data_IF_316740144998
#
_entry.id   IF_316740144998
#
_cell.length_a   1.000
_cell.length_b   1.000
_cell.length_c   1.000
_cell.angle_alpha   90.00
_cell.angle_beta   90.00
_cell.angle_gamma   90.00
#
_symmetry.space_group_name_H-M   'P 1'
#
loop_
_entity.id
_entity.type
_entity.pdbx_description
1 polymer ?
#
# COMPACT_ATOMS: atom_id res chain seq x y z
N UNK A 1 -41.87 2.18 -18.98
CA UNK A 1 -41.46 2.42 -20.35
C UNK A 1 -40.64 2.10 -21.48
N UNK A 2 -40.48 1.09 -22.23
CA UNK A 2 -39.64 1.07 -23.06
C UNK A 2 -40.08 0.19 -23.93
N UNK A 3 -40.03 0.33 -25.17
CA UNK A 3 -41.08 0.06 -26.29
C UNK A 3 -40.59 -1.56 -27.39
N UNK A 4 -41.36 -2.31 -27.23
CA UNK A 4 -41.65 -3.57 -27.97
C UNK A 4 -41.56 -3.08 -29.39
N UNK A 5 -40.67 -3.66 -30.28
CA UNK A 5 -40.91 -3.61 -32.02
C UNK A 5 -40.40 -5.23 -32.31
N UNK A 6 -41.90 -5.20 -32.98
CA UNK A 6 -42.11 -6.82 -33.22
C UNK A 6 -41.83 -7.16 -35.18
N UNK A 7 -42.14 -7.99 -35.37
CA UNK A 7 -42.09 -8.42 -36.64
C UNK A 7 -41.47 -8.14 -38.27
N UNK A 8 -41.30 -8.92 -38.58
CA UNK A 8 -41.81 -9.54 -40.11
C UNK A 8 -40.75 -10.36 -40.98
N UNK A 9 -41.81 -11.56 -41.16
CA UNK A 9 -41.20 -12.62 -41.88
C UNK A 9 -41.87 -12.51 -43.31
N UNK A 10 -40.88 -13.03 -44.00
CA UNK A 10 -41.34 -12.67 -45.80
C UNK A 10 -40.91 -14.30 -45.91
N UNK A 11 -41.37 -15.51 -46.49
CA UNK A 11 -41.18 -16.20 -47.31
C UNK A 11 -42.15 -15.83 -48.87
N UNK A 12 -40.99 -16.11 -49.76
CA UNK A 12 -41.44 -16.05 -51.79
C UNK A 12 -40.27 -16.86 -52.14
N UNK A 13 -41.55 -18.48 -52.14
CA UNK A 13 -40.93 -18.87 -53.62
C UNK A 13 -41.56 -18.20 -54.48
N UNK A 14 -40.58 -17.93 -55.85
CA UNK A 14 -40.95 -18.10 -57.35
C UNK A 14 -40.44 -18.65 -58.01
N UNK A 15 -40.53 -19.72 -58.74
CA UNK A 15 -40.04 -20.06 -60.31
C UNK A 15 -38.94 -19.79 -60.85
N UNK A 16 -38.83 -21.17 -60.99
CA UNK A 16 -38.31 -21.63 -62.52
C UNK A 16 -37.92 -21.09 -63.77
N UNK A 17 -37.21 -20.27 -64.28
CA UNK A 17 -36.37 -20.48 -65.44
C UNK A 17 -35.19 -20.64 -66.11
N UNK A 18 -34.98 -22.31 -66.61
CA UNK A 18 -33.94 -22.48 -67.37
C UNK A 18 -34.63 -21.78 -68.86
N UNK A 19 -33.50 -20.73 -68.67
CA UNK A 19 -32.59 -20.04 -69.67
C UNK A 19 -30.96 -21.09 -70.54
N UNK A 20 -31.50 -21.72 -71.95
CA UNK A 20 -30.32 -22.15 -72.68
C UNK A 20 -29.89 -20.65 -72.74
N UNK A 21 -28.68 -20.88 -72.70
CA UNK A 21 -27.54 -19.61 -72.49
C UNK A 21 -27.08 -20.00 -73.94
N UNK A 22 -27.03 -19.37 -75.18
CA UNK A 22 -26.46 -19.29 -76.21
C UNK A 22 -25.01 -18.76 -76.20
N UNK A 23 -23.91 -19.58 -76.19
CA UNK A 23 -22.62 -19.16 -76.44
C UNK A 23 -22.36 -17.82 -77.92
N UNK A 24 -22.62 -17.12 -78.13
CA UNK A 24 -22.14 -16.05 -79.10
C UNK A 24 -20.92 -15.72 -78.67
N UNK A 25 -20.25 -16.18 -78.87
CA UNK A 25 -18.10 -15.71 -78.97
C UNK A 25 -17.91 -14.75 -80.06
N UNK A 26 -18.44 -13.07 -79.25
CA UNK A 26 -17.75 -12.17 -79.66
C UNK A 26 -16.25 -12.51 -79.66
N UNK A 27 -15.50 -12.40 -80.11
CA UNK A 27 -13.91 -12.77 -80.33
C UNK A 27 -13.14 -11.24 -79.96
N UNK A 28 -12.88 -10.45 -78.94
CA UNK A 28 -12.65 -9.39 -78.56
C UNK A 28 -10.90 -8.99 -79.18
N UNK A 29 -10.89 -7.65 -79.97
CA UNK A 29 -9.85 -7.15 -80.12
C UNK A 29 -8.76 -7.49 -79.74
N UNK A 30 -7.66 -7.89 -80.15
CA UNK A 30 -6.09 -7.92 -79.17
C UNK A 30 -5.27 -6.31 -78.45
N UNK A 31 -6.49 -5.33 -78.83
CA UNK A 31 -5.83 -4.37 -78.29
C UNK A 31 -6.53 -3.87 -77.05
N UNK A 32 -7.34 -3.89 -77.48
CA UNK A 32 -8.78 -4.11 -76.11
C UNK A 32 -8.06 -4.45 -74.63
N UNK A 33 -7.73 -5.68 -74.96
CA UNK A 33 -7.44 -6.74 -73.87
C UNK A 33 -6.53 -5.92 -73.04
N UNK A 34 -5.53 -5.13 -73.50
CA UNK A 34 -3.87 -4.98 -72.80
C UNK A 34 -4.20 -3.58 -72.11
N UNK A 35 -5.44 -2.71 -72.37
CA UNK A 35 -5.59 -1.55 -71.44
C UNK A 35 -6.23 -2.17 -70.41
N UNK A 36 -7.34 -2.82 -70.87
CA UNK A 36 -8.06 -3.46 -69.51
C UNK A 36 -7.37 -4.03 -68.03
N UNK A 37 -5.96 -4.42 -68.69
CA UNK A 37 -5.43 -5.36 -67.91
C UNK A 37 -4.23 -4.14 -67.05
N UNK A 38 -4.32 -3.51 -67.92
CA UNK A 38 -3.20 -1.91 -67.02
C UNK A 38 -4.08 -1.20 -66.14
N UNK A 39 -5.62 -1.45 -66.35
CA UNK A 39 -6.50 -0.43 -65.56
C UNK A 39 -6.28 -1.42 -64.66
N UNK A 40 -6.78 -2.39 -64.20
CA UNK A 40 -6.74 -3.22 -63.58
C UNK A 40 -5.08 -3.13 -62.29
N UNK A 41 -4.31 -3.58 -62.92
CA UNK A 41 -2.80 -2.99 -62.36
C UNK A 41 -3.40 -1.94 -61.24
N UNK A 42 -3.26 -0.99 -62.60
CA UNK A 42 -3.51 0.18 -61.69
C UNK A 42 -4.44 0.33 -60.37
N UNK A 43 -5.69 -0.20 -60.80
CA UNK A 43 -6.62 -0.22 -59.80
C UNK A 43 -6.07 -0.76 -58.31
N UNK A 44 -5.45 -2.43 -58.54
CA UNK A 44 -5.13 -3.01 -57.31
C UNK A 44 -3.57 -2.27 -56.86
N UNK A 45 -2.74 -1.33 -57.89
CA UNK A 45 -1.71 -0.98 -56.84
C UNK A 45 -2.49 0.27 -55.89
N UNK A 46 -3.39 0.79 -56.31
CA UNK A 46 -3.78 2.55 -55.48
C UNK A 46 -4.44 1.59 -54.50
N UNK A 47 -5.58 0.07 -54.85
CA UNK A 47 -5.94 -0.26 -53.30
C UNK A 47 -5.11 -0.60 -52.62
N UNK A 48 -4.11 -1.51 -53.06
CA UNK A 48 -1.98 -1.49 -52.45
C UNK A 48 -2.13 -0.52 -51.25
N UNK A 49 -1.63 0.49 -51.90
CA UNK A 49 -0.57 1.80 -51.35
C UNK A 49 -2.01 2.41 -49.99
N UNK A 50 -3.46 2.21 -50.80
CA UNK A 50 -4.40 2.97 -49.40
C UNK A 50 -4.49 1.91 -48.04
N UNK A 51 -4.47 0.72 -48.61
CA UNK A 51 -4.41 -0.26 -47.58
C UNK A 51 -3.13 -0.44 -46.98
N UNK A 52 -2.27 -0.16 -47.18
CA UNK A 52 -1.09 -0.01 -46.43
C UNK A 52 -1.02 1.15 -45.37
N UNK A 53 -1.17 2.53 -46.33
CA UNK A 53 -1.32 3.70 -44.94
C UNK A 53 -2.22 3.05 -44.16
N UNK A 54 -3.59 2.99 -44.37
CA UNK A 54 -4.53 2.67 -43.33
C UNK A 54 -4.18 1.63 -42.48
N UNK A 55 -3.15 0.62 -43.16
CA UNK A 55 -2.88 -0.12 -41.52
C UNK A 55 -1.63 0.69 -41.06
N UNK A 56 -1.17 1.59 -41.51
CA UNK A 56 0.25 1.96 -40.97
C UNK A 56 -0.42 3.16 -39.73
N UNK A 57 -1.84 3.43 -40.33
CA UNK A 57 -2.76 4.82 -39.04
C UNK A 57 -3.37 4.32 -38.13
N UNK A 58 -3.86 2.52 -38.16
CA UNK A 58 -4.48 2.15 -36.94
C UNK A 58 -3.02 1.30 -36.44
N UNK A 59 -1.97 0.94 -36.98
CA UNK A 59 -0.85 0.60 -36.02
C UNK A 59 -0.42 1.79 -35.18
N UNK A 60 -0.31 3.26 -36.21
CA UNK A 60 0.29 4.58 -35.03
C UNK A 60 -1.12 4.68 -33.99
N UNK A 61 -2.32 4.58 -34.03
CA UNK A 61 -3.77 4.80 -32.95
C UNK A 61 -3.72 3.79 -32.21
N UNK A 62 -3.47 2.29 -32.95
CA UNK A 62 -3.18 1.37 -31.33
C UNK A 62 -2.01 1.30 -30.42
N UNK A 63 -0.85 1.98 -31.06
CA UNK A 63 -0.08 2.19 -30.21
C UNK A 63 0.15 3.68 -29.39
N UNK A 64 -0.37 4.58 -29.57
CA UNK A 64 -1.21 5.86 -29.10
C UNK A 64 -2.34 5.61 -27.85
N UNK A 65 -2.95 4.41 -28.37
CA UNK A 65 -3.83 4.33 -27.49
C UNK A 65 -3.67 3.42 -26.41
N UNK A 66 -2.65 2.29 -26.56
CA UNK A 66 -1.91 0.93 -25.64
C UNK A 66 -0.94 2.25 -24.78
N UNK A 67 -0.47 3.21 -25.17
CA UNK A 67 0.68 4.46 -24.27
C UNK A 67 0.05 5.21 -23.55
N UNK A 68 -1.02 5.85 -23.87
CA UNK A 68 -1.67 6.12 -23.20
C UNK A 68 -2.62 5.53 -21.89
N UNK A 69 -3.09 4.12 -22.10
CA UNK A 69 -3.47 3.56 -21.29
C UNK A 69 -2.45 2.76 -20.33
N UNK A 70 -1.64 2.47 -20.85
CA UNK A 70 -0.38 1.93 -19.73
C UNK A 70 -0.19 3.28 -19.08
N UNK A 71 0.11 4.73 -19.44
CA UNK A 71 0.38 5.55 -18.46
C UNK A 71 -0.46 5.95 -17.51
N UNK A 72 -1.63 5.76 -18.24
CA UNK A 72 -2.48 6.07 -16.66
C UNK A 72 -2.62 4.94 -15.80
N UNK A 73 -2.22 3.55 -16.37
CA UNK A 73 -2.31 2.27 -15.36
C UNK A 73 -0.91 2.40 -14.16
N UNK A 74 0.15 3.01 -14.77
CA UNK A 74 1.20 3.22 -13.86
C UNK A 74 0.86 4.60 -13.30
N UNK A 75 0.21 5.59 -13.25
CA UNK A 75 -0.15 6.45 -12.12
C UNK A 75 -1.07 6.22 -11.14
N UNK A 76 -1.96 5.49 -11.54
CA UNK A 76 -2.59 4.44 -10.55
C UNK A 76 -2.26 3.75 -9.46
N UNK A 77 -0.98 3.21 -10.33
CA UNK A 77 -0.43 1.74 -9.59
C UNK A 77 0.59 2.56 -8.50
N UNK A 78 1.13 4.03 -9.18
CA UNK A 78 1.95 4.55 -8.00
C UNK A 78 1.33 5.27 -6.58
N UNK A 79 -0.04 5.83 -7.40
CA UNK A 79 -0.83 6.64 -5.70
C UNK A 79 -1.10 5.15 -5.46
N UNK A 80 -1.76 4.19 -5.60
CA UNK A 80 -2.48 3.17 -4.84
C UNK A 80 -0.77 2.94 -3.94
N UNK A 81 0.10 2.18 -4.34
CA UNK A 81 1.40 2.14 -3.60
C UNK A 81 1.64 3.07 -2.18
N UNK A 82 1.94 4.77 -3.06
CA UNK A 82 2.09 5.86 -2.04
C UNK A 82 0.97 5.51 -0.87
N UNK A 83 -0.27 5.28 -0.99
CA UNK A 83 -1.32 5.93 0.03
C UNK A 83 -1.27 4.53 0.75
N UNK A 84 -0.64 3.23 0.26
CA UNK A 84 -0.74 2.38 1.20
C UNK A 84 0.73 2.49 2.24
N UNK A 85 1.82 3.40 1.70
CA UNK A 85 2.69 3.78 2.46
C UNK A 85 2.79 4.52 3.37
N UNK A 86 1.97 5.35 2.87
CA UNK A 86 1.65 6.87 4.08
C UNK A 86 0.86 6.33 5.43
N UNK A 87 -0.10 5.51 4.86
CA UNK A 87 -1.02 4.98 5.97
C UNK A 87 -0.06 4.38 6.24
N UNK A 88 0.82 3.45 6.41
CA UNK A 88 1.59 2.51 7.14
C UNK A 88 2.41 3.53 7.94
N UNK A 89 3.21 4.37 7.29
CA UNK A 89 4.39 5.38 8.01
C UNK A 89 3.38 6.24 9.34
N UNK A 90 2.27 6.58 8.94
CA UNK A 90 1.38 7.20 9.47
C UNK A 90 1.08 6.57 10.76
N UNK A 91 0.42 5.38 11.03
CA UNK A 91 0.37 4.17 11.86
C UNK A 91 1.63 3.63 12.76
N UNK A 92 2.47 3.75 12.88
CA UNK A 92 3.98 3.45 12.77
C UNK A 92 4.50 4.55 13.61
N UNK A 93 3.84 6.19 13.31
CA UNK A 93 4.05 7.14 13.78
C UNK A 93 3.35 7.75 15.15
N UNK A 94 2.16 6.73 14.74
CA UNK A 94 1.03 6.90 16.15
C UNK A 94 1.54 6.09 17.24
N UNK A 95 2.10 5.00 16.55
CA UNK A 95 2.09 3.91 17.52
C UNK A 95 3.19 4.70 18.94
N UNK A 96 4.41 4.88 18.11
CA UNK A 96 5.68 5.82 18.69
C UNK A 96 4.92 6.97 19.39
N UNK A 97 4.06 7.48 19.33
CA UNK A 97 3.34 8.81 19.97
C UNK A 97 2.76 7.93 21.27
N UNK A 98 2.06 6.67 21.20
CA UNK A 98 1.76 6.50 22.31
C UNK A 98 1.99 5.43 23.12
N UNK A 99 3.71 5.24 22.93
CA UNK A 99 4.63 5.23 23.58
C UNK A 99 5.19 5.90 24.11
N UNK A 100 5.79 6.86 24.04
CA UNK A 100 6.09 8.12 24.40
C UNK A 100 5.37 8.90 25.56
N UNK A 101 3.68 8.35 24.92
CA UNK A 101 2.91 9.25 26.55
C UNK A 101 3.32 8.09 27.67
N UNK A 102 3.03 6.95 27.38
CA UNK A 102 3.22 5.85 28.08
C UNK A 102 4.16 5.94 29.19
N UNK A 103 5.65 6.24 28.49
CA UNK A 103 6.97 6.80 28.96
C UNK A 103 6.97 7.65 29.85
N UNK A 104 6.22 8.80 29.65
CA UNK A 104 5.75 9.96 30.32
C UNK A 104 5.33 9.99 31.03
N UNK A 105 4.35 8.82 31.12
CA UNK A 105 3.17 8.89 32.46
C UNK A 105 4.19 8.19 33.51
N UNK A 106 4.70 6.74 33.08
CA UNK A 106 5.56 6.48 33.98
C UNK A 106 6.72 6.64 34.58
N UNK A 107 6.90 7.54 33.82
CA UNK A 107 8.22 8.66 34.44
C UNK A 107 7.75 9.74 35.75
N UNK A 108 6.78 10.22 35.09
CA UNK A 108 6.22 11.27 35.72
C UNK A 108 5.93 10.43 37.49
N UNK A 109 5.43 9.36 37.37
CA UNK A 109 4.60 8.19 38.63
C UNK A 109 6.42 7.78 39.43
N UNK A 110 7.51 7.69 38.65
CA UNK A 110 8.93 7.16 39.21
C UNK A 110 9.04 8.60 40.30
N UNK A 111 9.28 9.64 39.79
CA UNK A 111 9.48 11.20 40.35
C UNK A 111 8.50 11.29 41.49
N UNK A 112 7.09 11.02 41.46
CA UNK A 112 6.35 11.25 42.59
C UNK A 112 6.45 10.09 43.97
N UNK A 113 7.26 9.27 43.34
CA UNK A 113 7.35 7.98 44.39
C UNK A 113 8.53 8.24 44.82
N UNK A 114 9.41 8.71 44.89
CA UNK A 114 11.18 8.66 44.45
C UNK A 114 12.12 9.98 44.35
N UNK A 115 11.87 10.97 44.86
CA UNK A 115 11.99 12.34 44.49
C UNK A 115 14.09 12.41 44.12
N UNK A 116 14.34 11.30 44.81
CA UNK A 116 16.05 11.35 44.82
C UNK A 116 16.73 10.12 43.39
N UNK A 117 15.93 9.82 42.71
CA UNK A 117 15.95 9.81 41.21
C UNK A 117 16.21 9.91 40.41
N UNK A 118 17.77 10.31 40.15
CA UNK A 118 18.36 10.95 38.95
C UNK A 118 17.51 10.49 37.56
N UNK A 119 16.50 11.12 36.93
CA UNK A 119 15.63 10.94 35.87
C UNK A 119 16.03 11.66 34.33
N UNK A 120 17.31 12.98 34.55
CA UNK A 120 17.53 13.92 33.80
C UNK A 120 18.37 13.06 32.08
N UNK A 121 18.96 12.29 32.01
CA UNK A 121 19.21 11.15 30.85
C UNK A 121 18.01 10.68 30.07
N UNK A 122 17.34 10.20 31.26
CA UNK A 122 16.00 9.77 30.81
C UNK A 122 15.20 10.45 29.62
N UNK A 123 14.55 11.68 30.61
CA UNK A 123 14.18 12.86 29.78
C UNK A 123 14.53 13.64 28.27
N UNK A 124 15.92 13.98 28.57
CA UNK A 124 16.65 14.06 27.32
C UNK A 124 16.90 13.01 26.47
N UNK A 125 16.75 11.65 26.42
CA UNK A 125 16.66 11.18 25.64
C UNK A 125 14.95 10.94 24.77
N UNK A 126 14.46 10.86 25.78
CA UNK A 126 13.07 11.27 25.34
C UNK A 126 12.66 12.68 24.70
N UNK A 127 12.98 13.55 24.96
CA UNK A 127 13.00 14.70 24.30
C UNK A 127 13.53 14.21 23.17
N UNK A 128 14.77 13.80 22.71
CA UNK A 128 15.70 13.77 21.16
C UNK A 128 14.52 12.63 20.53
N UNK A 129 13.97 11.65 21.18
CA UNK A 129 12.76 10.92 20.31
C UNK A 129 11.80 11.74 19.92
N UNK A 130 10.95 12.67 20.68
CA UNK A 130 10.11 13.25 20.09
C UNK A 130 10.59 14.37 19.12
N UNK A 131 11.70 15.00 19.08
CA UNK A 131 12.19 15.66 18.25
C UNK A 131 12.00 15.17 16.77
N UNK A 132 12.91 13.66 17.04
CA UNK A 132 13.12 12.91 15.38
C UNK A 132 11.53 12.84 14.67
N UNK A 133 10.86 12.63 16.21
CA UNK A 133 9.20 12.21 15.49
C UNK A 133 8.69 13.46 14.55
N UNK A 134 9.12 14.32 15.08
CA UNK A 134 8.37 15.36 14.44
C UNK A 134 9.03 15.93 13.41
N UNK A 135 10.20 15.63 13.15
CA UNK A 135 11.11 15.99 11.73
C UNK A 135 10.80 14.49 10.60
N UNK A 136 10.87 12.97 11.12
CA UNK A 136 10.11 12.33 10.47
C UNK A 136 8.68 12.63 10.12
N UNK A 137 7.44 12.82 10.90
CA UNK A 137 6.36 13.80 10.46
C UNK A 137 6.35 14.66 9.48
N UNK A 138 7.23 15.58 9.59
CA UNK A 138 7.52 17.07 8.92
C UNK A 138 8.10 16.34 7.39
N UNK A 139 8.57 15.17 7.29
CA UNK A 139 9.37 14.86 6.30
C UNK A 139 8.44 14.03 5.60
N UNK A 140 7.78 13.20 6.41
CA UNK A 140 6.35 12.25 5.60
C UNK A 140 5.32 13.47 5.08
N UNK A 141 5.40 14.22 5.18
CA UNK A 141 3.83 15.24 4.75
C UNK A 141 4.45 16.23 3.37
N UNK A 142 6.05 16.10 3.66
CA UNK A 142 6.41 16.90 2.58
C UNK A 142 6.37 15.69 1.18
N UNK A 143 6.74 14.36 1.22
CA UNK A 143 6.93 13.61 0.54
C UNK A 143 4.85 13.46 0.20
N UNK A 144 4.07 13.51 1.03
CA UNK A 144 2.60 13.58 0.36
C UNK A 144 2.69 14.52 -0.56
N UNK A 145 2.99 15.60 0.07
CA UNK A 145 2.35 16.97 -0.74
C UNK A 145 3.59 16.70 -2.57
N UNK A 146 4.50 16.56 -2.67
CA UNK A 146 5.32 16.02 -4.10
C UNK A 146 5.04 14.80 -4.60
N UNK A 147 3.79 13.94 -4.34
CA UNK A 147 2.76 12.99 -5.28
C UNK A 147 2.38 13.73 -6.38
N UNK A 148 1.29 14.77 -6.23
CA UNK A 148 0.87 15.37 -7.13
C UNK A 148 1.94 15.69 -8.51
N UNK A 149 2.87 16.36 -7.92
CA UNK A 149 3.83 16.75 -9.22
C UNK A 149 4.69 15.40 -10.07
N UNK A 150 4.22 14.40 -8.82
CA UNK A 150 5.28 13.46 -9.76
C UNK A 150 4.30 12.85 -10.66
N UNK A 151 3.00 12.49 -10.02
CA UNK A 151 1.42 11.93 -10.96
C UNK A 151 1.04 12.88 -12.39
N UNK A 152 1.50 13.78 -12.22
CA UNK A 152 1.90 15.14 -13.02
C UNK A 152 3.08 15.26 -14.33
N UNK A 153 3.96 14.17 -13.64
CA UNK A 153 5.25 14.35 -14.40
C UNK A 153 4.71 13.26 -15.88
N UNK A 154 5.63 13.96 -16.78
CA UNK A 154 5.54 12.47 -18.39
C UNK A 154 6.22 11.42 -17.88
N UNK A 155 7.18 11.79 -16.76
CA UNK A 155 8.04 10.17 -16.35
C UNK A 155 7.66 9.84 -14.89
N UNK A 156 6.10 9.48 -14.47
CA UNK A 156 5.41 9.35 -13.13
C UNK A 156 6.90 8.32 -12.22
N UNK A 157 7.77 7.27 -13.18
CA UNK A 157 8.11 5.81 -12.44
C UNK A 157 9.23 6.82 -12.03
N UNK A 158 9.97 7.42 -12.93
CA UNK A 158 11.80 8.11 -12.58
C UNK A 158 11.40 9.60 -11.49
N UNK A 159 10.39 10.54 -11.04
CA UNK A 159 9.89 11.14 -10.28
C UNK A 159 9.56 10.34 -8.78
N UNK A 160 8.34 9.08 -9.26
CA UNK A 160 8.80 8.31 -7.78
C UNK A 160 9.79 7.75 -7.02
N UNK A 161 11.08 8.30 -7.80
CA UNK A 161 12.01 7.57 -7.98
C UNK A 161 12.85 8.47 -6.71
N UNK A 162 12.88 9.73 -6.79
CA UNK A 162 13.23 10.36 -5.49
C UNK A 162 12.16 10.60 -3.97
N UNK A 163 10.94 10.57 -4.35
CA UNK A 163 9.73 10.66 -3.66
C UNK A 163 10.06 9.22 -2.82
N UNK A 164 10.57 8.15 -3.15
CA UNK A 164 11.04 6.74 -2.71
C UNK A 164 12.52 6.83 -1.55
N UNK A 165 13.13 7.76 -2.45
CA UNK A 165 13.85 8.31 -1.08
C UNK A 165 14.16 8.51 -0.01
N UNK A 166 13.33 9.66 0.06
CA UNK A 166 12.83 10.52 0.97
C UNK A 166 11.96 9.62 2.33
N UNK A 167 10.52 8.88 1.66
CA UNK A 167 10.67 7.84 2.39
C UNK A 167 11.32 6.61 3.43
N UNK A 168 12.97 6.41 2.87
CA UNK A 168 13.49 5.78 2.97
C UNK A 168 14.32 6.40 4.16
N UNK A 169 14.58 8.13 4.07
CA UNK A 169 15.13 8.51 5.38
C UNK A 169 13.89 8.60 6.53
N UNK A 170 12.67 8.84 6.23
CA UNK A 170 11.44 8.87 7.45
C UNK A 170 11.74 7.63 7.85
N UNK A 171 11.96 6.12 6.93
CA UNK A 171 11.72 4.90 7.25
C UNK A 171 12.99 4.86 8.63
N UNK A 172 13.78 5.46 8.51
CA UNK A 172 15.46 5.12 8.66
C UNK A 172 14.70 5.49 10.41
N UNK A 173 14.55 7.24 10.13
CA UNK A 173 14.69 7.79 11.55
C UNK A 173 13.23 7.22 12.07
N UNK A 174 12.14 6.45 11.96
CA UNK A 174 11.44 6.16 12.77
C UNK A 174 11.68 4.49 13.74
N UNK A 175 12.83 3.93 12.72
CA UNK A 175 13.78 2.86 13.42
C UNK A 175 14.74 2.89 14.69
N UNK A 176 15.41 4.51 14.60
CA UNK A 176 16.17 5.30 15.34
C UNK A 176 15.41 5.85 16.60
N UNK A 177 14.20 6.23 16.33
CA UNK A 177 13.02 6.42 17.07
C UNK A 177 12.88 5.91 18.16
N UNK A 178 11.89 4.28 17.42
CA UNK A 178 12.21 3.24 17.94
C UNK A 178 13.26 2.17 18.88
N UNK A 179 14.59 2.47 18.79
CA UNK A 179 15.85 2.22 19.66
C UNK A 179 15.85 2.89 20.65
N UNK A 180 15.65 4.17 20.21
CA UNK A 180 15.74 5.21 21.16
C UNK A 180 14.67 5.10 22.80
N UNK A 181 13.80 4.95 22.51
CA UNK A 181 12.26 3.99 23.04
C UNK A 181 12.59 3.12 23.73
N UNK A 182 13.13 1.91 23.20
CA UNK A 182 13.68 0.54 23.66
C UNK A 182 14.94 1.09 24.66
N UNK A 183 15.23 1.59 24.66
CA UNK A 183 16.32 1.95 25.46
C UNK A 183 16.07 2.70 26.67
N UNK A 184 15.36 3.54 26.75
CA UNK A 184 14.63 4.14 28.03
C UNK A 184 13.76 3.47 28.46
N UNK A 185 13.11 2.27 27.96
CA UNK A 185 12.00 1.62 28.11
C UNK A 185 12.95 0.36 29.23
N UNK A 186 14.52 0.25 28.99
CA UNK A 186 15.43 -0.64 29.64
C UNK A 186 15.80 0.37 30.91
N UNK A 187 16.28 1.71 30.62
CA UNK A 187 16.34 2.31 31.84
C UNK A 187 15.78 2.23 32.58
N UNK A 188 14.27 2.71 32.66
CA UNK A 188 13.14 2.90 33.60
C UNK A 188 13.29 1.55 34.22
N UNK A 189 13.19 0.38 33.88
CA UNK A 189 13.35 -0.74 34.09
C UNK A 189 14.55 -1.20 35.36
N UNK A 190 15.28 -0.61 34.95
CA UNK A 190 16.30 -0.68 35.71
C UNK A 190 16.53 0.23 36.92
N UNK A 191 15.97 1.57 37.10
CA UNK A 191 15.49 1.91 38.27
C UNK A 191 14.90 1.73 38.97
N UNK A 192 13.60 0.34 38.79
CA UNK A 192 12.43 -0.09 39.78
C UNK A 192 13.05 -1.66 40.56
N UNK A 193 13.95 -2.21 39.44
CA UNK A 193 15.14 -3.87 40.23
C UNK A 193 15.66 -3.15 41.47
N UNK A 194 16.26 -2.51 41.43
CA UNK A 194 16.96 -1.57 42.78
C UNK A 194 16.34 -1.42 43.83
N UNK A 195 15.33 -1.16 43.83
CA UNK A 195 14.39 -0.09 44.78
C UNK A 195 13.58 -1.56 45.71
N UNK A 196 13.20 -2.69 45.42
CA UNK A 196 12.96 -3.89 45.97
C UNK A 196 13.38 -3.87 47.08
N UNK A 197 14.87 -4.74 47.02
CA UNK A 197 15.86 -4.79 48.24
C UNK A 197 15.44 -4.30 49.04
N UNK A 198 15.42 -2.97 49.06
CA UNK A 198 15.73 -1.55 50.42
C UNK A 198 14.45 -1.66 51.08
N UNK A 199 13.37 -1.74 50.32
CA UNK A 199 11.74 -1.75 51.10
C UNK A 199 11.24 -3.23 51.81
N UNK A 200 12.14 -4.23 51.66
CA UNK A 200 11.57 -5.01 52.07
C UNK A 200 12.46 -5.88 53.35
N UNK A 201 13.80 -4.86 53.47
CA UNK A 201 14.62 -4.98 54.64
C UNK A 201 14.24 -4.44 56.20
N UNK A 202 12.54 -3.84 56.07
CA UNK A 202 12.25 -3.28 57.49
C UNK A 202 11.38 -3.50 58.29
N UNK A 203 10.81 -4.72 58.09
CA UNK A 203 9.33 -5.24 58.58
C UNK A 203 9.41 -6.41 58.83
N UNK A 204 10.37 -7.10 59.23
CA UNK A 204 10.88 -8.30 59.92
C UNK A 204 11.77 -8.19 60.97
N UNK A 205 11.37 -7.56 61.99
CA UNK A 205 12.08 -8.51 63.07
C UNK A 205 11.34 -7.89 64.73
N UNK A 206 10.38 -8.18 64.67
CA UNK A 206 9.47 -8.51 66.04
C UNK A 206 9.61 -9.99 66.77
N UNK A 207 10.41 -10.36 67.73
CA UNK A 207 10.19 -11.66 68.54
C UNK A 207 9.29 -11.62 69.00
N UNK A 208 8.56 -12.91 68.60
CA UNK A 208 7.44 -13.14 69.43
C UNK A 208 7.81 -14.41 70.17
N UNK A 209 7.78 -14.00 71.19
CA UNK A 209 8.42 -14.78 72.30
C UNK A 209 7.46 -15.99 72.71
N UNK A 210 7.64 -17.14 72.26
CA UNK A 210 7.22 -18.56 72.31
C UNK A 210 7.23 -18.97 74.13
N UNK A 211 6.33 -18.42 74.62
CA UNK A 211 5.87 -19.62 76.29
C UNK A 211 5.53 -20.81 75.56
N UNK A 212 6.00 -21.79 76.09
CA UNK A 212 5.37 -22.95 76.33
C UNK A 212 5.11 -23.43 77.46
N UNK A 213 4.23 -24.44 77.43
CA UNK A 213 3.57 -24.87 78.68
C UNK A 213 2.12 -26.19 78.29
N UNK A 214 2.18 -27.39 78.89
CA UNK A 214 2.04 -28.49 78.08
C UNK A 214 0.73 -29.00 78.60
N UNK A 215 0.06 -30.26 78.01
CA UNK A 215 -0.90 -30.97 78.06
C UNK A 215 -2.90 -30.64 78.54
N UNK A 216 -3.10 -31.40 78.02
CA UNK A 216 -3.78 -32.61 78.25
C UNK A 216 -4.68 -33.58 76.71
N UNK A 217 -4.59 -34.99 76.95
CA UNK A 217 -5.16 -35.93 75.92
C UNK A 217 -6.52 -36.37 76.13
N UNK A 218 -7.51 -35.72 74.99
CA UNK A 218 -8.43 -36.80 75.51
C UNK A 218 -9.14 -37.17 74.25
N UNK A 219 -9.22 -38.49 74.03
CA UNK A 219 -9.92 -40.09 73.33
C UNK A 219 -11.02 -39.42 72.82
N UNK A 220 -11.25 -39.17 71.49
CA UNK A 220 -12.34 -40.73 70.74
C UNK A 220 -13.66 -40.29 70.39
N UNK A 221 -14.15 -41.40 69.81
CA UNK A 221 -14.52 -41.38 68.01
C UNK A 221 -15.74 -40.55 67.52
N UNK A 222 -16.26 -41.04 66.65
CA UNK A 222 -17.01 -42.00 65.82
C UNK A 222 -17.35 -41.27 64.21
N UNK A 223 -17.44 -41.90 63.09
CA UNK A 223 -17.92 -41.62 61.97
C UNK A 223 -19.20 -42.08 61.56
N UNK A 224 -19.81 -41.54 60.72
CA UNK A 224 -21.22 -42.38 59.82
C UNK A 224 -21.38 -41.52 58.62
N UNK A 225 -21.10 -42.78 57.54
CA UNK A 225 -21.91 -42.56 56.19
C UNK A 225 -21.83 -41.86 55.00
#
# INVERSE_FOLDING_TARGET
MKAIITTLTIVSAFFFFMSTSSAQTLTPTPTTRKDAIKQKIEVKKTLLETRKEELKQQILDKKATREAKLAEVRKERISTFWQMLYNRMLANITRLERLIQRIETRLAKIEENNESIDTDNIKDQLLNAKNLLADAKTSLEAANLSIEDVLSSNEPKAAFGVVRNEIQGVKTKLKEIHSILVHVIGDIKGLRVGQDDLNNATESATPTVEVLTPTVEASSPTPTI
#
